data_IF_402186635274
#
_entry.id   IF_402186635274
#
_cell.length_a   1.000
_cell.length_b   1.000
_cell.length_c   1.000
_cell.angle_alpha   90.00
_cell.angle_beta   90.00
_cell.angle_gamma   90.00
#
_symmetry.space_group_name_H-M   'P 1'
#
loop_
_entity.id
_entity.type
_entity.pdbx_description
1 polymer ?
#
# COMPACT_ATOMS: atom_id res chain seq x y z
N UNK A 1 -2.18 -13.63 -8.63
CA UNK A 1 -3.49 -13.39 -7.46
C UNK A 1 -4.64 -14.12 -6.79
N UNK A 2 -5.18 -13.83 -6.17
CA UNK A 2 -6.33 -14.65 -5.37
C UNK A 2 -7.24 -14.08 -5.29
N UNK A 3 -8.66 -14.65 -5.49
CA UNK A 3 -9.78 -14.25 -4.93
C UNK A 3 -10.15 -13.92 -3.54
N UNK A 4 -10.41 -12.73 -3.25
CA UNK A 4 -10.42 -12.71 -1.55
C UNK A 4 -12.03 -12.30 -1.07
N UNK A 5 -12.86 -12.17 -2.24
CA UNK A 5 -14.55 -11.97 -1.64
C UNK A 5 -15.13 -12.56 -2.87
N UNK A 6 -16.27 -13.07 -2.73
CA UNK A 6 -17.46 -13.53 -4.01
C UNK A 6 -18.74 -12.48 -3.82
N UNK A 7 -19.29 -12.03 -4.07
CA UNK A 7 -20.61 -11.69 -3.75
C UNK A 7 -20.56 -10.30 -2.50
N UNK A 8 -19.48 -10.11 -2.36
CA UNK A 8 -19.72 -9.30 -1.02
C UNK A 8 -18.79 -10.16 0.01
N UNK A 9 -18.67 -11.35 0.09
CA UNK A 9 -18.57 -12.35 1.71
C UNK A 9 -17.04 -12.26 1.61
N UNK A 10 -16.47 -12.59 2.44
CA UNK A 10 -14.97 -12.83 2.93
C UNK A 10 -14.43 -14.44 1.86
N UNK A 11 -14.04 -14.25 0.57
CA UNK A 11 -13.81 -15.47 0.74
C UNK A 11 -11.92 -15.83 0.37
N UNK A 12 -11.14 -17.27 0.48
CA UNK A 12 -9.93 -17.53 0.26
C UNK A 12 -9.81 -18.70 0.03
N UNK A 13 -8.38 -18.79 -0.10
CA UNK A 13 -8.45 -20.57 -0.38
C UNK A 13 -7.36 -20.75 0.86
N UNK A 14 -7.36 -21.77 1.65
CA UNK A 14 -6.00 -21.99 2.75
C UNK A 14 -5.10 -21.15 2.70
N UNK A 15 -4.29 -20.84 3.23
CA UNK A 15 -3.31 -19.93 3.30
C UNK A 15 -2.90 -18.71 3.21
N UNK A 16 -4.76 -17.87 2.95
CA UNK A 16 -4.65 -16.60 2.35
C UNK A 16 -5.59 -15.96 2.61
N UNK A 17 -5.68 -14.48 3.11
CA UNK A 17 -6.36 -13.60 3.95
C UNK A 17 -7.34 -13.08 2.98
N UNK A 18 -8.79 -13.64 3.62
CA UNK A 18 -10.21 -13.33 3.25
C UNK A 18 -10.46 -11.93 3.46
N UNK A 19 -11.47 -11.13 2.66
CA UNK A 19 -11.81 -9.89 2.46
C UNK A 19 -11.16 -9.00 1.75
N UNK A 20 -11.80 -7.71 1.08
CA UNK A 20 -11.30 -6.46 0.56
C UNK A 20 -10.49 -6.01 1.63
N UNK A 21 -9.31 -5.17 1.45
CA UNK A 21 -8.67 -4.91 2.63
C UNK A 21 -7.81 -3.32 2.43
N UNK A 22 -7.63 -2.15 2.88
CA UNK A 22 -6.92 -1.11 2.85
C UNK A 22 -5.33 -1.79 3.44
N UNK A 23 -4.74 -0.59 2.72
CA UNK A 23 -2.80 -0.61 2.98
C UNK A 23 -2.88 1.25 3.75
N UNK A 24 -2.52 1.06 4.96
CA UNK A 24 -2.13 2.40 5.02
C UNK A 24 -0.78 2.48 5.43
N UNK A 25 0.11 3.61 4.93
CA UNK A 25 1.17 3.82 5.12
C UNK A 25 1.46 5.06 5.83
N UNK A 26 2.15 4.83 7.34
CA UNK A 26 2.77 5.88 7.96
C UNK A 26 3.52 7.06 7.33
N UNK A 27 2.99 8.56 7.19
CA UNK A 27 3.91 9.75 6.15
C UNK A 27 5.39 9.80 6.67
N UNK A 28 5.74 9.45 8.09
CA UNK A 28 7.24 9.22 9.12
C UNK A 28 7.90 8.56 8.80
N UNK A 29 7.64 7.24 9.20
CA UNK A 29 8.03 5.98 9.23
C UNK A 29 8.12 4.85 8.34
N UNK A 30 7.39 4.95 7.11
CA UNK A 30 6.97 4.53 5.83
C UNK A 30 6.48 2.81 6.17
N UNK A 31 5.84 2.92 8.02
CA UNK A 31 5.54 1.59 8.85
C UNK A 31 3.86 1.50 7.59
N UNK A 32 3.61 0.23 7.41
CA UNK A 32 2.62 0.05 6.70
C UNK A 32 1.22 -0.77 8.19
N UNK A 33 0.18 -0.49 7.80
CA UNK A 33 -1.08 -0.91 8.62
C UNK A 33 -1.91 -1.51 7.46
N UNK A 34 -2.55 -2.87 7.52
CA UNK A 34 -3.57 -3.53 6.98
C UNK A 34 -4.66 -3.38 7.60
N UNK A 35 -6.00 -3.12 7.22
CA UNK A 35 -6.77 -3.35 7.96
C UNK A 35 -8.20 -4.14 6.41
N UNK A 36 -9.67 -4.09 7.35
CA UNK A 36 -10.67 -4.51 6.40
C UNK A 36 -10.76 -3.09 5.42
N UNK A 37 -10.96 -3.17 4.26
CA UNK A 37 -11.95 -2.21 3.78
C UNK A 37 -12.48 -1.35 3.84
N UNK A 38 -12.90 -0.30 3.66
CA UNK A 38 -14.18 0.68 4.18
C UNK A 38 -14.30 0.79 5.81
N UNK A 39 -13.09 0.56 6.34
CA UNK A 39 -12.74 0.85 7.96
C UNK A 39 -12.11 2.45 8.35
N UNK A 40 -12.41 3.15 9.51
CA UNK A 40 -11.40 3.88 9.79
C UNK A 40 -10.08 4.07 9.76
N UNK A 41 -9.36 4.94 8.89
CA UNK A 41 -8.37 5.12 9.19
C UNK A 41 -7.62 5.54 9.97
N UNK A 42 -6.48 4.60 10.64
CA UNK A 42 -5.73 4.50 11.86
C UNK A 42 -4.88 5.01 11.63
N UNK A 43 -3.97 5.64 12.87
CA UNK A 43 -2.67 6.39 13.18
C UNK A 43 -2.36 5.39 12.79
N UNK A 44 -0.59 5.69 12.20
CA UNK A 44 0.67 4.80 12.79
C UNK A 44 0.66 4.32 14.44
N UNK A 45 1.20 3.02 13.98
CA UNK A 45 0.92 2.12 15.44
C UNK A 45 2.23 2.04 15.81
N UNK A 46 3.64 2.34 15.28
CA UNK A 46 4.28 2.08 15.41
C UNK A 46 5.19 3.61 15.73
N UNK A 47 5.14 4.62 15.22
CA UNK A 47 5.53 5.94 15.36
C UNK A 47 4.13 7.04 15.94
N UNK A 48 2.70 7.03 15.84
CA UNK A 48 1.99 7.32 16.12
C UNK A 48 1.67 8.66 15.02
N UNK A 49 2.52 8.85 14.00
CA UNK A 49 1.94 9.54 12.48
C UNK A 49 1.08 8.99 11.88
N UNK A 50 0.84 10.08 11.54
CA UNK A 50 -0.61 10.48 10.36
C UNK A 50 0.13 9.26 9.33
N UNK A 51 -1.27 8.77 9.15
CA UNK A 51 -0.98 7.48 7.65
C UNK A 51 -2.01 8.09 6.28
N UNK A 52 -1.48 7.72 5.60
CA UNK A 52 -2.30 8.00 3.92
C UNK A 52 -2.72 6.67 3.20
N UNK A 53 -3.43 6.33 2.36
CA UNK A 53 -3.91 4.90 1.87
C UNK A 53 -3.09 4.74 0.90
N UNK A 54 -2.05 3.46 0.41
CA UNK A 54 -1.37 3.00 -0.53
C UNK A 54 -1.77 2.50 -1.61
N UNK A 55 -3.20 2.68 -1.71
CA UNK A 55 -4.22 1.61 -2.64
C UNK A 55 -4.53 2.91 -3.53
N UNK A 56 -4.64 2.91 -4.56
CA UNK A 56 -5.88 4.33 -5.74
C UNK A 56 -6.04 3.23 -6.45
N UNK A 57 -7.10 3.79 -6.85
CA UNK A 57 -8.40 3.23 -8.17
C UNK A 57 -7.67 3.86 -9.10
N UNK A 58 -6.61 3.23 -9.92
CA UNK A 58 -6.15 3.46 -11.06
C UNK A 58 -7.46 3.42 -12.15
N UNK A 59 -8.13 2.07 -12.53
CA UNK A 59 -9.27 1.87 -13.41
C UNK A 59 -10.24 1.84 -13.02
N UNK A 60 -11.40 1.98 -13.01
CA UNK A 60 -12.34 1.65 -13.25
C UNK A 60 -13.40 1.58 -14.54
N UNK A 61 -14.35 0.69 -14.34
CA UNK A 61 -15.22 0.21 -15.59
C UNK A 61 -14.39 0.15 -17.26
N UNK A 62 -13.09 -0.28 -16.62
CA UNK A 62 -12.13 -0.52 -17.90
C UNK A 62 -11.45 1.02 -18.82
N UNK A 63 -11.54 1.86 -17.81
CA UNK A 63 -10.91 3.36 -17.91
C UNK A 63 -10.30 3.75 -17.20
N UNK A 64 -9.07 4.24 -17.53
CA UNK A 64 -8.32 4.94 -16.76
C UNK A 64 -8.30 6.25 -15.92
N UNK A 65 -8.45 6.45 -14.93
CA UNK A 65 -9.26 7.15 -13.92
C UNK A 65 -8.33 7.81 -13.53
N UNK A 66 -7.19 8.14 -13.71
CA UNK A 66 -6.02 8.46 -12.79
C UNK A 66 -4.76 8.91 -13.56
N UNK A 67 -4.12 10.15 -14.02
CA UNK A 67 -3.02 10.39 -14.61
C UNK A 67 -1.86 9.39 -14.01
N UNK A 68 -1.13 8.73 -14.63
CA UNK A 68 0.24 7.88 -14.40
C UNK A 68 1.35 8.85 -14.36
N UNK A 69 1.69 8.64 -13.12
CA UNK A 69 3.33 8.95 -13.36
C UNK A 69 4.65 9.20 -14.30
N UNK A 70 5.50 9.78 -14.52
CA UNK A 70 6.10 9.97 -15.15
C UNK A 70 7.38 8.80 -14.76
N UNK A 71 8.50 8.32 -15.40
CA UNK A 71 9.55 7.64 -14.74
C UNK A 71 10.45 8.10 -13.82
N UNK A 72 9.80 10.07 -14.10
CA UNK A 72 11.50 10.90 -13.72
C UNK A 72 10.47 11.03 -12.00
N UNK A 73 9.34 11.33 -11.77
CA UNK A 73 8.30 11.63 -10.95
C UNK A 73 8.42 9.72 -9.69
N UNK A 74 8.33 8.78 -10.66
CA UNK A 74 8.63 7.54 -9.81
C UNK A 74 9.98 7.80 -9.12
N UNK A 75 10.70 7.95 -9.82
CA UNK A 75 12.12 7.74 -9.58
C UNK A 75 12.56 8.73 -8.44
N UNK A 76 12.32 9.79 -8.50
CA UNK A 76 12.28 10.75 -7.42
C UNK A 76 11.53 10.56 -6.16
N UNK A 77 10.41 9.76 -6.12
CA UNK A 77 9.49 9.24 -4.99
C UNK A 77 10.32 8.08 -4.61
N UNK A 78 10.94 7.18 -5.30
CA UNK A 78 11.47 5.90 -4.49
C UNK A 78 12.51 6.73 -3.95
N UNK A 79 13.73 7.58 -4.49
CA UNK A 79 14.54 7.96 -3.73
C UNK A 79 14.26 8.76 -2.59
N UNK A 80 13.34 9.34 -2.66
CA UNK A 80 12.76 9.98 -1.35
C UNK A 80 12.70 8.71 -0.21
N UNK A 81 12.03 7.78 -0.55
CA UNK A 81 11.61 7.08 0.17
C UNK A 81 12.73 6.09 0.87
N UNK A 82 13.86 5.71 0.08
CA UNK A 82 15.17 5.02 0.44
C UNK A 82 15.91 6.38 1.44
N UNK A 83 15.66 7.86 2.15
CA UNK A 83 15.92 8.40 2.94
C UNK A 83 15.69 7.70 4.30
N UNK A 84 14.65 6.95 4.24
CA UNK A 84 14.31 6.43 5.53
C UNK A 84 14.81 5.47 5.83
N UNK A 85 15.56 5.14 4.86
CA UNK A 85 16.46 3.77 5.22
C UNK A 85 17.60 3.46 5.51
N UNK A 86 18.09 2.61 6.04
CA UNK A 86 19.41 2.08 6.15
C UNK A 86 19.48 1.28 5.16
N UNK A 87 20.50 1.34 4.15
CA UNK A 87 20.97 0.22 3.37
C UNK A 87 22.12 -0.22 3.29
N UNK A 88 21.92 -1.99 3.31
CA UNK A 88 23.38 -2.62 3.63
C UNK A 88 23.64 -2.98 2.50
N UNK A 89 25.13 -2.35 2.06
CA UNK A 89 25.57 -2.51 0.87
C UNK A 89 26.92 -3.51 1.13
N UNK A 90 26.76 -4.12 2.16
CA UNK A 90 27.61 -5.29 2.12
C UNK A 90 27.81 -6.63 1.08
N UNK A 91 26.80 -6.41 0.40
CA UNK A 91 26.80 -7.52 -0.87
C UNK A 91 27.05 -6.93 -1.97
N UNK A 92 27.23 -5.66 -2.08
CA UNK A 92 27.74 -4.83 -3.48
C UNK A 92 28.72 -4.74 -4.18
N UNK A 93 29.74 -5.92 -4.36
CA UNK A 93 31.48 -6.31 -4.44
C UNK A 93 31.43 -7.05 -5.92
#
# INVERSE_FOLDING_TARGET
MDIVEIDGEFAAKRGKLGGRKEVWRCMDCLGNIVTVADVEKPKCSECGGETESALELLVEDGEIVKDLPSPDEVRGRVIDQLKNFELDLSDAS
#
